data_IF_382810575956
#
_entry.id   IF_382810575956
#
_cell.length_a   1.000
_cell.length_b   1.000
_cell.length_c   1.000
_cell.angle_alpha   90.00
_cell.angle_beta   90.00
_cell.angle_gamma   90.00
#
_symmetry.space_group_name_H-M   'P 1'
#
loop_
_entity.id
_entity.type
_entity.pdbx_description
1 polymer ?
#
# COMPACT_ATOMS: atom_id res chain seq x y z
N UNK A 1 -6.76 -14.57 -6.92
CA UNK A 1 -6.24 -13.66 -6.08
C UNK A 1 -6.59 -12.12 -6.38
N UNK A 2 -6.33 -12.05 -7.72
CA UNK A 2 -6.14 -10.63 -8.22
C UNK A 2 -7.80 -10.03 -8.02
N UNK A 3 -8.72 -10.14 -8.24
CA UNK A 3 -9.91 -10.07 -8.07
C UNK A 3 -10.51 -9.54 -6.47
N UNK A 4 -9.67 -10.26 -5.43
CA UNK A 4 -9.85 -9.45 -4.13
C UNK A 4 -8.69 -8.84 -3.65
N UNK A 5 -7.51 -8.66 -4.20
CA UNK A 5 -6.65 -7.63 -3.99
C UNK A 5 -7.50 -6.51 -5.20
N UNK A 6 -7.58 -6.16 -6.39
CA UNK A 6 -7.85 -5.39 -6.75
C UNK A 6 -9.41 -5.06 -5.80
N UNK A 7 -10.18 -5.59 -5.65
CA UNK A 7 -11.36 -4.68 -5.03
C UNK A 7 -11.01 -4.00 -3.09
N UNK A 8 -9.94 -4.20 -2.73
CA UNK A 8 -9.46 -3.85 -1.55
C UNK A 8 -7.86 -3.17 -1.29
N UNK A 9 -7.30 -3.14 -2.65
CA UNK A 9 -6.14 -2.80 -2.35
C UNK A 9 -6.30 -1.29 -1.88
N UNK A 10 -7.00 -0.62 -2.34
CA UNK A 10 -6.91 0.77 -2.48
C UNK A 10 -7.57 1.62 -0.80
N UNK A 11 -8.50 0.65 -0.09
CA UNK A 11 -8.59 0.52 1.03
C UNK A 11 -7.76 0.45 2.07
N UNK A 12 -6.74 -0.62 1.48
CA UNK A 12 -5.65 -0.85 2.65
C UNK A 12 -4.76 -0.28 2.44
N UNK A 13 -4.23 0.11 1.01
CA UNK A 13 -3.48 1.38 1.17
C UNK A 13 -3.90 2.84 1.57
N UNK A 14 -5.40 3.13 1.54
CA UNK A 14 -5.91 4.68 2.59
C UNK A 14 -5.39 4.62 3.68
N UNK A 15 -5.74 2.97 4.53
CA UNK A 15 -6.14 3.07 6.12
C UNK A 15 -4.21 2.30 6.77
N UNK A 16 -3.76 2.01 5.48
CA UNK A 16 -2.13 2.04 5.99
C UNK A 16 -1.42 3.81 5.98
N UNK A 17 -1.76 4.74 5.22
CA UNK A 17 -1.50 5.82 4.96
C UNK A 17 -1.43 6.81 6.17
N UNK A 18 -3.44 6.41 6.71
CA UNK A 18 -3.97 6.99 7.70
C UNK A 18 -2.89 6.62 8.75
N UNK A 19 -2.28 4.98 9.25
CA UNK A 19 -1.96 4.32 10.21
C UNK A 19 -0.28 5.20 10.19
N UNK A 20 0.07 5.51 9.26
CA UNK A 20 1.75 6.24 9.43
C UNK A 20 1.63 8.05 9.32
N UNK A 21 0.70 8.39 8.88
CA UNK A 21 0.59 9.99 9.69
C UNK A 21 -0.02 9.55 11.14
N UNK A 22 -1.11 9.01 11.53
CA UNK A 22 -1.38 8.91 11.85
C UNK A 22 0.22 8.61 13.80
N UNK A 23 0.65 7.83 13.49
CA UNK A 23 1.89 6.90 14.41
C UNK A 23 2.83 8.15 14.35
N UNK A 24 3.20 9.03 13.36
CA UNK A 24 4.23 9.99 13.15
C UNK A 24 3.57 11.78 13.83
N UNK A 25 2.16 11.71 13.69
CA UNK A 25 1.91 12.85 14.59
C UNK A 25 2.06 12.93 15.89
N UNK A 26 1.79 11.59 16.35
CA UNK A 26 1.89 11.23 17.99
C UNK A 26 3.08 11.09 18.40
N UNK A 27 3.39 11.58 19.90
CA UNK A 27 4.68 11.60 20.73
C UNK A 27 4.73 10.17 21.08
N UNK A 28 5.69 9.57 20.97
CA UNK A 28 5.70 8.16 21.39
C UNK A 28 6.37 8.10 23.20
N UNK A 29 6.01 8.26 24.28
CA UNK A 29 6.30 8.26 25.32
C UNK A 29 7.58 7.23 25.42
N UNK A 30 8.46 7.51 26.57
CA UNK A 30 9.26 6.21 26.83
C UNK A 30 8.74 5.34 28.24
N UNK A 31 9.46 4.18 27.79
CA UNK A 31 9.02 3.03 28.05
C UNK A 31 9.43 2.68 29.40
N UNK A 32 9.35 2.02 29.97
CA UNK A 32 10.46 1.20 30.80
C UNK A 32 11.54 0.16 30.26
N UNK A 33 11.29 -0.40 28.83
CA UNK A 33 12.14 -1.29 28.26
C UNK A 33 12.50 -0.05 27.18
N UNK A 34 13.71 -0.93 26.93
CA UNK A 34 14.49 -0.31 25.67
C UNK A 34 13.92 0.26 24.49
N UNK A 35 12.83 1.28 24.58
CA UNK A 35 12.13 1.78 23.56
C UNK A 35 12.21 3.34 23.37
N UNK A 36 12.72 3.67 21.72
CA UNK A 36 12.91 5.17 21.28
C UNK A 36 12.17 5.97 21.30
N UNK A 37 11.82 6.96 22.75
CA UNK A 37 10.55 7.65 22.74
C UNK A 37 10.39 8.69 21.58
N UNK A 38 9.77 9.50 21.24
CA UNK A 38 9.80 10.31 19.96
C UNK A 38 8.75 10.58 19.18
N UNK A 39 8.85 11.03 18.22
CA UNK A 39 7.87 10.89 16.80
C UNK A 39 8.60 10.05 16.13
N UNK A 40 8.18 8.68 15.69
CA UNK A 40 9.09 7.76 14.82
C UNK A 40 10.10 8.27 13.90
N UNK A 41 9.49 9.41 12.95
CA UNK A 41 10.16 9.95 11.99
C UNK A 41 11.16 10.97 12.13
N UNK A 42 11.31 11.35 13.32
CA UNK A 42 11.82 12.01 13.61
C UNK A 42 13.58 11.33 14.26
N UNK A 43 13.55 10.36 14.98
CA UNK A 43 14.91 9.46 15.01
C UNK A 43 15.15 8.68 14.03
N UNK A 44 14.50 8.28 12.72
CA UNK A 44 14.56 7.64 11.54
C UNK A 44 15.17 8.94 10.72
N UNK A 45 15.09 9.88 10.61
CA UNK A 45 15.65 10.76 9.43
C UNK A 45 16.35 11.53 9.72
N UNK A 46 16.19 12.25 11.32
CA UNK A 46 17.09 12.85 12.15
C UNK A 46 17.99 12.41 13.62
N UNK A 47 18.94 10.81 13.07
CA UNK A 47 19.28 10.19 14.38
C UNK A 47 19.82 10.93 15.18
N UNK A 48 20.80 12.08 15.03
CA UNK A 48 22.05 12.47 14.98
C UNK A 48 21.07 13.65 16.31
N UNK A 49 20.04 14.33 16.07
CA UNK A 49 19.12 15.31 17.25
C UNK A 49 18.76 14.47 18.37
N UNK A 50 18.49 13.05 18.49
CA UNK A 50 18.30 12.30 19.50
C UNK A 50 19.68 11.43 19.76
N UNK A 51 20.42 11.92 19.67
CA UNK A 51 21.51 11.44 20.05
C UNK A 51 22.08 10.08 19.71
N UNK A 52 21.32 9.42 18.56
CA UNK A 52 21.22 8.57 17.86
C UNK A 52 21.99 7.99 16.88
N UNK A 53 22.69 6.83 16.27
CA UNK A 53 24.09 7.09 15.23
C UNK A 53 22.40 6.47 13.82
N UNK A 54 23.08 6.66 12.94
CA UNK A 54 22.47 6.27 11.61
C UNK A 54 22.78 5.52 11.44
N UNK A 55 21.78 4.04 10.65
CA UNK A 55 22.24 2.90 10.74
C UNK A 55 21.68 2.54 8.57
N UNK A 56 21.31 3.78 8.28
CA UNK A 56 21.45 3.58 7.16
C UNK A 56 22.58 3.76 5.97
N UNK A 57 22.45 2.20 5.06
CA UNK A 57 24.05 2.49 3.87
C UNK A 57 23.78 2.75 2.77
N UNK A 58 24.55 3.82 2.79
CA UNK A 58 24.46 3.85 0.91
C UNK A 58 24.70 3.53 -0.11
N UNK A 59 23.70 3.22 -0.79
CA UNK A 59 23.99 2.74 -2.31
C UNK A 59 24.65 3.18 -3.35
N UNK A 60 24.92 2.69 -4.06
CA UNK A 60 26.00 3.20 -5.38
C UNK A 60 24.99 3.56 -6.27
N UNK A 61 25.23 4.94 -7.07
CA UNK A 61 24.41 5.20 -7.66
C UNK A 61 23.89 4.58 -9.22
N UNK A 62 25.12 3.65 -9.08
CA UNK A 62 25.34 2.37 -10.46
C UNK A 62 24.23 1.16 -9.78
N UNK A 63 23.85 0.53 -8.65
CA UNK A 63 23.22 -0.17 -8.01
C UNK A 63 22.07 0.64 -8.55
N UNK A 64 21.45 1.62 -7.97
CA UNK A 64 19.95 2.47 -8.10
C UNK A 64 19.54 2.13 -9.60
N UNK A 65 20.15 2.53 -10.42
CA UNK A 65 20.62 2.70 -11.90
C UNK A 65 19.96 0.97 -12.12
N UNK A 66 20.90 0.41 -12.18
CA UNK A 66 20.86 -1.01 -12.35
C UNK A 66 19.66 -1.71 -11.72
N UNK A 67 18.85 -0.99 -10.84
CA UNK A 67 17.79 -1.73 -9.93
C UNK A 67 16.67 -0.82 -10.69
N UNK A 68 16.82 0.14 -10.98
CA UNK A 68 15.24 1.04 -11.71
C UNK A 68 15.31 0.20 -13.23
N UNK A 69 16.36 0.04 -13.97
CA UNK A 69 16.44 -0.31 -15.42
C UNK A 69 16.42 -1.63 -15.59
N UNK A 70 16.23 -2.49 -14.06
CA UNK A 70 15.84 -4.07 -14.14
C UNK A 70 14.67 -4.66 -13.15
N UNK A 71 14.34 -3.29 -12.74
CA UNK A 71 12.87 -3.75 -11.96
C UNK A 71 12.30 -4.31 -13.19
N UNK A 72 11.50 -5.21 -13.79
CA UNK A 72 10.35 -5.97 -14.04
C UNK A 72 9.51 -5.44 -13.46
N UNK A 73 8.95 -4.34 -13.81
CA UNK A 73 7.56 -3.70 -13.04
C UNK A 73 6.74 -5.05 -13.66
N UNK A 74 5.99 -5.68 -13.08
CA UNK A 74 5.56 -6.61 -13.39
C UNK A 74 4.19 -6.34 -14.34
N UNK A 75 4.47 -5.92 -15.52
CA UNK A 75 3.48 -5.62 -16.81
C UNK A 75 2.00 -6.68 -16.40
N UNK A 76 2.52 -7.83 -16.21
CA UNK A 76 1.49 -9.34 -15.60
C UNK A 76 0.20 -8.92 -14.72
N UNK A 77 0.96 -7.88 -13.55
CA UNK A 77 -0.25 -7.36 -12.99
C UNK A 77 -0.73 -6.23 -13.81
N UNK A 78 -0.76 -5.39 -14.34
CA UNK A 78 -1.63 -4.82 -14.82
C UNK A 78 -2.65 -5.50 -16.14
N UNK A 79 -2.54 -6.58 -16.67
CA UNK A 79 -3.73 -7.28 -17.75
C UNK A 79 -5.18 -7.10 -16.42
N UNK A 80 -4.54 -7.58 -15.50
CA UNK A 80 -5.83 -8.12 -14.61
C UNK A 80 -6.28 -6.83 -14.26
N UNK A 81 -5.38 -6.16 -13.54
CA UNK A 81 -5.93 -4.33 -13.79
C UNK A 81 -6.76 -3.52 -14.62
N UNK A 82 -6.58 -3.54 -16.08
CA UNK A 82 -6.82 -2.98 -16.71
C UNK A 82 -8.14 -3.67 -17.23
N UNK A 83 -8.25 -5.63 -17.16
CA UNK A 83 -9.28 -6.06 -17.16
C UNK A 83 -10.59 -5.45 -16.08
N UNK A 84 -10.16 -5.41 -14.76
CA UNK A 84 -11.29 -5.38 -13.92
C UNK A 84 -12.00 -3.96 -13.96
N UNK A 85 -10.76 -3.17 -14.45
CA UNK A 85 -10.99 -1.61 -14.64
C UNK A 85 -12.00 -1.71 -16.10
N UNK A 86 -12.00 -2.40 -17.02
CA UNK A 86 -12.96 -2.29 -18.28
C UNK A 86 -14.50 -3.03 -17.70
N UNK A 87 -14.08 -4.12 -17.28
CA UNK A 87 -15.49 -4.36 -16.32
C UNK A 87 -16.33 -3.97 -15.90
N UNK A 88 -15.23 -3.07 -14.64
CA UNK A 88 -16.17 -2.24 -13.48
C UNK A 88 -16.65 -0.95 -14.02
N UNK A 89 -16.13 -0.32 -15.33
CA UNK A 89 -16.66 0.63 -16.10
C UNK A 89 -17.87 0.51 -16.83
N UNK A 90 -17.88 -0.63 -17.54
CA UNK A 90 -19.27 -1.06 -18.38
C UNK A 90 -20.37 -1.48 -16.95
N UNK A 91 -19.98 -1.77 -15.93
CA UNK A 91 -21.07 -2.06 -15.35
C UNK A 91 -21.01 -1.04 -14.57
N UNK A 92 -20.88 0.16 -14.74
CA UNK A 92 -21.33 1.53 -13.90
C UNK A 92 -20.98 1.48 -12.71
N UNK A 93 -19.89 0.66 -12.04
CA UNK A 93 -19.75 0.32 -10.68
C UNK A 93 -19.12 1.69 -9.89
N UNK A 94 -18.88 1.96 -9.33
CA UNK A 94 -18.52 2.38 -8.07
C UNK A 94 -16.94 1.99 -7.53
N UNK A 95 -15.66 3.11 -7.37
CA UNK A 95 -14.53 2.36 -6.40
C UNK A 95 -15.29 2.37 -5.03
N UNK A 96 -15.37 1.71 -4.01
CA UNK A 96 -15.64 1.00 -3.10
C UNK A 96 -14.65 1.86 -2.32
N UNK A 97 -15.52 2.28 -1.23
CA UNK A 97 -15.07 3.32 -0.24
C UNK A 97 -14.96 2.92 1.54
N UNK A 98 -15.92 1.59 1.31
CA UNK A 98 -15.49 0.89 2.72
C UNK A 98 -15.37 -0.98 2.37
N UNK A 99 -14.76 -1.69 3.58
CA UNK A 99 -15.19 -2.87 3.21
C UNK A 99 -15.64 -3.31 3.14
N UNK A 100 -17.55 -3.07 3.09
CA UNK A 100 -18.61 -3.54 2.22
C UNK A 100 -18.86 -3.54 1.49
N UNK A 101 -18.48 -2.52 0.61
CA UNK A 101 -18.64 -2.18 -0.43
C UNK A 101 -17.35 -2.53 -1.15
N UNK A 102 -16.50 -3.16 -0.81
CA UNK A 102 -14.90 -4.04 -1.88
C UNK A 102 -15.91 -5.33 -1.62
N UNK A 103 -16.29 -5.82 -0.37
CA UNK A 103 -16.71 -7.40 -0.28
C UNK A 103 -18.15 -7.28 -1.46
N UNK A 104 -19.13 -6.19 -1.85
CA UNK A 104 -19.97 -6.36 -2.26
C UNK A 104 -19.40 -6.56 -4.11
N UNK A 105 -18.45 -5.70 -4.12
CA UNK A 105 -18.05 -5.86 -5.61
C UNK A 105 -17.34 -6.55 -5.73
N UNK A 106 -16.22 -7.88 -4.95
CA UNK A 106 -15.73 -8.46 -5.33
C UNK A 106 -16.84 -10.00 -5.25
N UNK A 107 -18.03 -9.98 -4.32
CA UNK A 107 -18.99 -11.31 -4.83
C UNK A 107 -19.75 -11.03 -6.29
N UNK A 108 -19.72 -9.83 -6.95
CA UNK A 108 -20.10 -9.42 -8.27
C UNK A 108 -19.64 -9.48 -9.17
N UNK A 109 -17.69 -9.31 -9.07
CA UNK A 109 -17.06 -9.42 -10.06
C UNK A 109 -17.23 -11.07 -10.34
N UNK A 110 -17.24 -11.40 -8.97
CA UNK A 110 -16.97 -13.19 -9.31
C UNK A 110 -18.45 -14.31 -9.37
N UNK A 111 -19.56 -13.25 -9.23
CA UNK A 111 -20.56 -14.20 -9.87
C UNK A 111 -20.51 -13.81 -11.65
N UNK A 112 -20.19 -12.84 -12.03
CA UNK A 112 -20.20 -12.48 -13.69
C UNK A 112 -18.93 -13.51 -14.20
N UNK A 113 -17.80 -13.56 -13.62
CA UNK A 113 -17.10 -14.66 -13.45
C UNK A 113 -17.32 -16.26 -13.88
N UNK A 114 -18.73 -16.77 -12.64
CA UNK A 114 -18.80 -17.89 -12.98
C UNK A 114 -20.17 -18.60 -13.85
N UNK A 115 -21.47 -16.96 -13.87
CA UNK A 115 -22.13 -17.26 -15.10
C UNK A 115 -22.37 -16.62 -16.02
N UNK A 116 -21.38 -15.51 -16.20
CA UNK A 116 -21.64 -14.83 -17.56
C UNK A 116 -22.57 -13.44 -17.10
N UNK A 117 -22.61 -12.59 -18.06
CA UNK A 117 -23.57 -11.69 -18.14
C UNK A 117 -24.51 -11.23 -18.48
N UNK A 118 -25.82 -11.48 -18.00
CA UNK A 118 -26.99 -11.78 -18.44
C UNK A 118 -27.20 -10.50 -19.29
#
# INVERSE_FOLDING_TARGET
MECLWYCFHKLLQTELDLVKERWNSHRIRKSRHDTIPGRPDSPYFLPQLHGLRDYLFQLAAAEIGFASENIIENELANDHQEYFEYVRNNLSLSHPEDWEEALNMFRRLMNIAANGYD
#
